data_IF_479304017813
#
_entry.id   IF_479304017813
#
_cell.length_a   1.000
_cell.length_b   1.000
_cell.length_c   1.000
_cell.angle_alpha   90.00
_cell.angle_beta   90.00
_cell.angle_gamma   90.00
#
_symmetry.space_group_name_H-M   'P 1'
#
loop_
_entity.id
_entity.type
_entity.pdbx_description
1 polymer ?
#
# COMPACT_ATOMS: atom_id res chain seq x y z
N UNK A 1 -25.06 4.69 -3.84
CA UNK A 1 -23.93 5.66 -3.70
C UNK A 1 -23.85 6.70 -3.03
N UNK A 2 -22.80 6.93 -1.79
CA UNK A 2 -23.58 8.30 -1.16
C UNK A 2 -22.29 8.96 -1.21
N UNK A 3 -22.12 9.93 -0.61
CA UNK A 3 -21.03 11.31 -0.86
C UNK A 3 -21.19 11.92 0.52
N UNK A 4 -19.83 12.03 1.27
CA UNK A 4 -19.79 12.02 2.68
C UNK A 4 -18.20 13.19 2.92
N UNK A 5 -18.34 13.99 3.62
CA UNK A 5 -17.40 14.78 3.97
C UNK A 5 -16.49 14.24 4.91
N UNK A 6 -15.06 14.05 5.00
CA UNK A 6 -13.86 13.28 5.49
C UNK A 6 -13.35 14.88 6.59
N UNK A 7 -13.15 14.75 7.79
CA UNK A 7 -12.98 15.98 8.23
C UNK A 7 -11.54 15.90 8.75
N UNK A 8 -10.61 14.30 8.82
CA UNK A 8 -9.09 13.92 8.56
C UNK A 8 -8.72 14.70 7.29
N UNK A 9 -9.45 14.32 5.81
CA UNK A 9 -9.03 14.81 4.56
C UNK A 9 -9.31 16.24 4.18
N UNK A 10 -9.99 16.97 5.54
CA UNK A 10 -10.83 18.09 4.40
C UNK A 10 -11.55 18.07 3.25
N UNK A 11 -12.16 16.68 2.96
CA UNK A 11 -12.68 16.54 1.45
C UNK A 11 -13.54 16.05 1.36
N UNK A 12 -14.54 15.88 0.18
CA UNK A 12 -15.60 14.90 -0.07
C UNK A 12 -15.54 13.56 -0.66
N UNK A 13 -15.76 12.62 -0.15
CA UNK A 13 -15.36 11.11 -0.93
C UNK A 13 -16.67 10.88 -1.27
N UNK A 14 -16.59 9.95 -2.47
CA UNK A 14 -17.95 9.55 -2.75
C UNK A 14 -17.61 7.70 -2.39
N UNK A 15 -18.42 6.42 -2.19
CA UNK A 15 -18.35 5.39 -1.73
C UNK A 15 -19.72 4.31 -2.29
N UNK A 16 -18.67 3.61 -2.94
CA UNK A 16 -19.90 2.72 -3.89
C UNK A 16 -20.47 1.96 -3.14
N UNK A 17 -21.79 2.18 -2.59
CA UNK A 17 -22.71 1.34 -1.24
C UNK A 17 -22.78 -0.29 -1.40
N UNK A 18 -23.57 -0.36 -2.41
CA UNK A 18 -24.29 -2.12 -2.67
C UNK A 18 -23.99 -1.90 -4.50
N UNK A 19 -23.94 -3.01 -4.74
CA UNK A 19 -24.49 -3.40 -6.30
C UNK A 19 -25.57 -4.54 -6.36
N UNK A 20 -26.12 -4.35 -7.17
CA UNK A 20 -27.26 -5.44 -7.10
C UNK A 20 -27.87 -5.83 -8.28
N UNK A 21 -27.40 -7.48 -8.49
CA UNK A 21 -27.81 -7.93 -9.44
C UNK A 21 -28.78 -8.77 -9.67
N UNK A 22 -30.24 -8.48 -10.35
CA UNK A 22 -31.33 -8.66 -10.50
C UNK A 22 -31.15 -9.66 -12.11
N UNK A 23 -31.64 -11.33 -11.59
CA UNK A 23 -31.33 -11.97 -12.83
C UNK A 23 -32.71 -13.03 -12.28
N UNK A 24 -33.69 -13.34 -13.35
CA UNK A 24 -34.15 -14.64 -13.17
C UNK A 24 -35.48 -14.75 -11.98
N UNK A 25 -36.15 -13.48 -11.70
CA UNK A 25 -36.94 -12.99 -10.09
C UNK A 25 -35.86 -12.93 -9.02
N UNK A 26 -34.55 -13.48 -9.44
CA UNK A 26 -33.62 -13.19 -7.85
C UNK A 26 -32.72 -12.40 -7.94
N UNK A 27 -32.54 -11.81 -7.14
CA UNK A 27 -31.84 -10.54 -6.30
C UNK A 27 -30.30 -10.99 -5.08
N UNK A 28 -29.56 -10.66 -5.68
CA UNK A 28 -27.97 -10.82 -5.15
C UNK A 28 -27.32 -9.38 -4.97
N UNK A 29 -26.79 -8.94 -3.68
CA UNK A 29 -26.88 -7.86 -3.22
C UNK A 29 -25.10 -7.69 -2.90
N UNK A 30 -24.11 -6.83 -3.77
CA UNK A 30 -22.68 -7.09 -3.16
C UNK A 30 -22.43 -5.58 -2.20
N UNK A 31 -22.09 -5.56 -1.76
CA UNK A 31 -21.51 -4.59 -0.53
C UNK A 31 -19.69 -4.30 -1.17
N UNK A 32 -19.76 -2.33 -1.54
CA UNK A 32 -18.67 -2.10 -2.07
C UNK A 32 -18.04 -0.94 -1.79
N UNK A 33 -18.70 -0.61 -0.19
CA UNK A 33 -18.50 0.34 0.45
C UNK A 33 -17.27 0.59 1.26
N UNK A 34 -16.37 -0.06 1.54
CA UNK A 34 -15.16 -0.30 2.10
C UNK A 34 -13.98 -0.10 0.49
N UNK A 35 -14.49 -0.65 -0.48
CA UNK A 35 -13.46 -0.74 -1.06
C UNK A 35 -13.47 -0.44 -2.29
N UNK A 36 -14.53 0.30 -2.52
CA UNK A 36 -14.61 1.09 -3.83
C UNK A 36 -15.10 2.78 -3.31
N UNK A 37 -13.52 3.21 -3.41
CA UNK A 37 -14.27 5.12 -3.17
C UNK A 37 -13.26 5.85 -3.65
N UNK A 38 -13.20 7.13 -3.69
CA UNK A 38 -12.44 8.03 -4.21
C UNK A 38 -12.94 9.42 -4.05
N UNK A 39 -12.12 10.24 -3.72
CA UNK A 39 -12.57 11.98 -3.85
C UNK A 39 -13.50 12.22 -4.72
N UNK A 40 -14.51 13.17 -4.56
CA UNK A 40 -15.48 13.34 -5.04
C UNK A 40 -15.61 13.89 -6.74
N UNK A 41 -14.09 14.74 -6.82
CA UNK A 41 -13.79 15.17 -7.63
C UNK A 41 -12.89 14.38 -8.93
N UNK A 42 -12.60 13.10 -8.84
CA UNK A 42 -12.35 11.93 -9.08
C UNK A 42 -13.02 11.36 -9.94
N UNK A 43 -12.80 10.34 -10.31
CA UNK A 43 -13.15 8.79 -10.69
C UNK A 43 -12.58 8.01 -10.52
N UNK A 44 -13.12 7.40 -9.96
CA UNK A 44 -12.36 5.15 -9.28
C UNK A 44 -12.15 4.93 -10.77
N UNK A 45 -10.80 4.41 -10.74
CA UNK A 45 -10.51 3.00 -11.92
C UNK A 45 -9.96 2.35 -10.62
N UNK A 46 -10.25 0.85 -11.65
CA UNK A 46 -9.70 -0.08 -11.03
C UNK A 46 -9.55 -1.52 -12.50
N UNK A 47 -8.36 -2.06 -12.28
CA UNK A 47 -8.11 -3.27 -13.59
C UNK A 47 -9.14 -3.97 -13.28
N UNK A 48 -9.47 -4.27 -11.64
CA UNK A 48 -10.60 -5.64 -12.16
C UNK A 48 -11.19 -5.69 -10.94
N UNK A 49 -12.37 -5.48 -10.72
CA UNK A 49 -13.62 -5.98 -9.70
C UNK A 49 -14.17 -7.22 -9.53
N UNK A 50 -13.93 -7.59 -8.92
CA UNK A 50 -14.28 -9.00 -8.82
C UNK A 50 -15.12 -9.24 -7.20
N UNK A 51 -15.98 -10.36 -7.27
CA UNK A 51 -16.56 -10.55 -6.38
C UNK A 51 -15.94 -11.85 -5.56
N UNK A 52 -15.23 -12.72 -6.20
CA UNK A 52 -15.04 -14.20 -5.71
C UNK A 52 -13.14 -14.34 -5.74
N UNK A 53 -12.33 -13.62 -5.97
CA UNK A 53 -10.71 -13.43 -6.30
C UNK A 53 -9.74 -11.64 -5.68
N UNK A 54 -9.76 -12.16 -4.76
CA UNK A 54 -9.48 -10.90 -3.83
C UNK A 54 -10.73 -9.73 -4.03
N UNK A 55 -11.73 -10.22 -3.42
CA UNK A 55 -12.90 -9.49 -3.86
C UNK A 55 -13.12 -8.23 -2.79
N UNK A 56 -13.14 -7.34 -4.14
CA UNK A 56 -13.61 -5.96 -3.67
C UNK A 56 -15.26 -5.50 -3.79
N UNK A 57 -16.30 -6.52 -4.16
CA UNK A 57 -17.37 -6.59 -3.87
C UNK A 57 -17.67 -8.12 -3.07
N UNK A 58 -18.14 -7.94 -1.61
CA UNK A 58 -18.36 -8.91 -0.85
C UNK A 58 -19.82 -8.77 -0.40
N UNK A 59 -20.08 -10.16 -0.70
CA UNK A 59 -21.61 -10.57 0.22
C UNK A 59 -21.55 -10.01 1.18
N UNK A 60 -23.01 -9.77 1.69
CA UNK A 60 -23.65 -9.16 3.18
C UNK A 60 -23.20 -10.39 3.96
N UNK A 61 -23.92 -11.78 4.03
CA UNK A 61 -23.20 -12.47 4.71
C UNK A 61 -22.98 -13.96 3.91
N UNK A 62 -22.04 -15.27 4.10
CA UNK A 62 -22.04 -16.32 3.88
C UNK A 62 -23.39 -16.88 3.39
N UNK A 63 -24.28 -16.82 3.42
CA UNK A 63 -25.39 -17.80 3.43
C UNK A 63 -26.56 -16.85 2.47
N UNK A 64 -25.80 -15.43 1.96
CA UNK A 64 -26.51 -14.83 0.80
C UNK A 64 -26.60 -14.99 -0.59
N UNK A 65 -27.78 -14.69 -0.89
CA UNK A 65 -27.75 -14.86 -2.56
C UNK A 65 -26.98 -14.93 -3.45
N UNK A 66 -26.33 -13.55 -2.67
CA UNK A 66 -25.01 -13.11 -3.54
C UNK A 66 -23.60 -13.97 -3.71
N UNK A 67 -24.06 -14.97 -2.47
CA UNK A 67 -22.31 -16.02 -2.73
C UNK A 67 -22.28 -16.92 -3.80
N UNK A 68 -23.68 -17.28 -4.36
CA UNK A 68 -24.24 -18.11 -5.67
C UNK A 68 -23.56 -17.39 -6.63
N UNK A 69 -23.17 -16.19 -6.84
CA UNK A 69 -23.03 -15.32 -7.69
C UNK A 69 -21.55 -15.01 -7.82
N UNK A 70 -21.20 -14.89 -9.34
CA UNK A 70 -19.75 -14.46 -9.48
C UNK A 70 -19.63 -13.41 -10.07
N UNK A 71 -19.65 -12.17 -9.92
CA UNK A 71 -19.33 -10.66 -10.88
C UNK A 71 -18.06 -10.55 -10.64
N UNK A 72 -17.64 -10.16 -12.24
CA UNK A 72 -16.15 -9.40 -12.63
C UNK A 72 -16.86 -8.26 -13.83
N UNK A 73 -15.77 -7.11 -13.19
CA UNK A 73 -16.07 -5.78 -13.81
C UNK A 73 -14.48 -5.89 -14.25
N UNK A 74 -14.41 -6.34 -15.60
CA UNK A 74 -12.76 -5.60 -15.91
C UNK A 74 -12.51 -4.19 -16.86
N UNK A 75 -11.59 -3.56 -16.69
CA UNK A 75 -11.56 -2.02 -16.62
C UNK A 75 -12.05 -1.18 -16.00
N UNK A 76 -13.03 -0.99 -15.26
CA UNK A 76 -13.73 -0.56 -14.28
C UNK A 76 -13.72 0.90 -13.76
N UNK A 77 -14.31 1.69 -14.51
CA UNK A 77 -14.24 2.96 -13.88
C UNK A 77 -15.54 3.98 -13.68
N UNK A 78 -15.59 4.66 -12.48
CA UNK A 78 -17.06 4.77 -12.24
C UNK A 78 -16.60 6.17 -11.46
N UNK A 79 -17.71 7.38 -11.77
CA UNK A 79 -17.70 8.32 -11.37
C UNK A 79 -19.21 8.49 -10.64
N UNK A 80 -19.58 8.95 -9.60
CA UNK A 80 -20.90 9.24 -9.27
C UNK A 80 -21.31 10.40 -9.00
N UNK A 81 -20.49 11.68 -8.95
CA UNK A 81 -20.83 12.81 -8.29
C UNK A 81 -19.47 14.19 -8.95
N UNK A 82 -20.04 14.81 -8.80
CA UNK A 82 -18.94 15.75 -9.31
C UNK A 82 -18.58 16.13 -10.71
N UNK A 83 -19.56 15.17 -11.73
CA UNK A 83 -19.26 15.51 -13.05
C UNK A 83 -19.05 16.64 -13.67
N UNK A 84 -18.04 17.24 -14.17
CA UNK A 84 -17.82 18.10 -15.09
C UNK A 84 -17.76 17.77 -16.62
N UNK A 85 -18.64 18.06 -17.64
CA UNK A 85 -18.85 18.25 -18.52
C UNK A 85 -19.34 16.52 -19.34
N UNK A 86 -18.52 15.91 -20.28
CA UNK A 86 -19.17 14.69 -20.70
C UNK A 86 -17.76 13.27 -20.49
N UNK A 87 -16.88 14.01 -19.93
CA UNK A 87 -15.47 12.66 -19.59
C UNK A 87 -15.83 12.70 -18.03
N UNK A 88 -14.70 11.87 -17.92
CA UNK A 88 -14.54 11.45 -16.22
C UNK A 88 -13.21 12.67 -16.05
N UNK A 89 -13.47 13.12 -14.82
CA UNK A 89 -12.48 13.08 -13.78
C UNK A 89 -11.29 12.75 -13.85
N UNK A 90 -9.90 13.31 -13.37
CA UNK A 90 -8.81 12.23 -13.07
C UNK A 90 -9.01 11.13 -11.98
N UNK A 91 -8.42 9.93 -12.70
CA UNK A 91 -8.53 8.54 -11.82
C UNK A 91 -7.97 8.23 -10.80
N UNK A 92 -8.39 8.10 -9.82
CA UNK A 92 -8.12 7.22 -8.33
C UNK A 92 -7.82 5.81 -8.89
N UNK A 93 -6.99 5.23 -8.70
CA UNK A 93 -6.76 3.61 -8.90
C UNK A 93 -6.99 3.26 -7.65
N UNK A 94 -7.47 2.16 -7.79
CA UNK A 94 -7.67 1.03 -6.44
C UNK A 94 -6.41 0.53 -5.69
N UNK A 95 -5.40 1.18 -6.45
CA UNK A 95 -4.39 0.23 -6.30
C UNK A 95 -3.08 1.24 -5.45
N UNK A 96 -2.42 1.10 -4.49
CA UNK A 96 -1.24 2.13 -3.96
C UNK A 96 -0.30 1.43 -4.58
N UNK A 97 1.12 2.64 -4.43
CA UNK A 97 2.27 2.43 -5.68
C UNK A 97 3.10 0.94 -4.81
N UNK A 98 2.61 1.02 -3.68
CA UNK A 98 3.34 -0.40 -2.95
C UNK A 98 2.68 -1.19 -2.19
N UNK A 99 2.17 -2.53 -2.17
CA UNK A 99 1.72 -3.38 -0.96
C UNK A 99 2.09 -3.07 0.31
N UNK A 100 1.62 -3.57 1.51
CA UNK A 100 1.61 -3.15 2.68
C UNK A 100 2.93 -4.35 2.52
N UNK A 101 2.94 -5.49 2.48
CA UNK A 101 4.07 -6.45 2.42
C UNK A 101 5.21 -5.53 1.86
N UNK A 102 5.22 -5.29 0.31
CA UNK A 102 6.39 -4.47 -0.19
C UNK A 102 7.13 -3.67 0.88
N UNK A 103 6.27 -2.67 1.85
CA UNK A 103 6.10 -1.94 2.73
C UNK A 103 7.40 -2.49 3.61
N UNK A 104 7.00 -3.80 4.37
CA UNK A 104 7.57 -4.27 5.23
C UNK A 104 8.70 -4.88 5.22
N UNK A 105 8.80 -5.83 4.02
CA UNK A 105 10.31 -6.08 3.25
C UNK A 105 11.33 -4.79 2.75
N UNK A 106 10.95 -4.04 1.95
CA UNK A 106 11.70 -3.00 1.78
C UNK A 106 12.23 -2.11 3.25
N UNK A 107 11.43 -1.87 4.20
CA UNK A 107 12.07 -0.88 5.54
C UNK A 107 12.85 -2.11 5.99
N UNK A 108 12.62 -3.40 6.21
CA UNK A 108 13.59 -4.36 7.05
C UNK A 108 14.71 -4.61 6.19
N UNK A 109 14.83 -4.50 4.72
CA UNK A 109 15.93 -5.13 4.20
C UNK A 109 17.08 -3.84 4.57
N UNK A 110 16.11 -2.50 4.16
CA UNK A 110 16.73 -1.02 4.27
C UNK A 110 17.39 -1.34 5.72
N UNK A 111 16.94 -1.38 6.71
CA UNK A 111 17.70 -1.86 8.29
C UNK A 111 18.66 -2.80 8.40
N UNK A 112 18.66 -4.08 7.78
CA UNK A 112 19.62 -4.70 7.79
C UNK A 112 20.97 -4.32 6.84
N UNK A 113 20.39 -3.84 5.55
CA UNK A 113 21.45 -3.15 5.27
C UNK A 113 22.41 -2.04 5.64
N UNK A 114 21.79 -1.17 6.42
CA UNK A 114 22.01 0.21 7.07
C UNK A 114 23.11 -1.33 8.21
N UNK A 115 22.55 -1.74 8.92
CA UNK A 115 23.77 -2.42 10.10
C UNK A 115 24.81 -3.37 8.79
N UNK A 116 24.38 -3.92 8.43
CA UNK A 116 25.63 -4.74 7.40
C UNK A 116 26.40 -3.64 6.96
N UNK A 117 26.36 -2.24 6.34
CA UNK A 117 27.40 -1.34 6.04
C UNK A 117 28.14 -1.05 6.98
N UNK A 118 27.21 -0.60 8.14
CA UNK A 118 28.03 0.47 9.82
C UNK A 118 28.95 -1.30 10.18
N UNK A 119 28.68 -2.07 9.81
CA UNK A 119 29.77 -2.98 10.57
C UNK A 119 30.55 -3.39 9.76
N UNK A 120 30.68 -3.38 8.56
CA UNK A 120 31.56 -3.46 7.02
C UNK A 120 32.41 -2.26 7.65
N UNK A 121 31.71 -1.21 7.54
CA UNK A 121 32.85 0.32 7.48
C UNK A 121 33.57 -0.04 8.69
N UNK A 122 32.94 -0.63 9.99
CA UNK A 122 33.95 -0.85 11.33
C UNK A 122 35.07 -1.54 11.53
N UNK A 123 34.84 -3.03 10.75
CA UNK A 123 36.03 -3.66 9.74
C UNK A 123 36.87 -3.02 9.26
N UNK A 124 36.46 -2.28 8.14
CA UNK A 124 37.42 -2.14 7.29
C UNK A 124 38.74 -0.42 7.96
N UNK A 125 37.93 -0.54 9.03
CA UNK A 125 38.61 0.80 9.95
C UNK A 125 40.09 -0.24 11.02
N UNK A 126 39.71 -1.21 10.85
CA UNK A 126 40.98 -1.94 11.95
C UNK A 126 42.17 -1.53 11.36
N UNK A 127 43.22 -1.15 12.06
CA UNK A 127 44.52 -0.68 12.22
C UNK A 127 45.64 -1.98 12.64
N UNK A 128 46.04 -2.69 12.13
CA UNK A 128 47.20 -3.82 12.45
C UNK A 128 47.66 -2.76 13.59
N UNK A 129 48.27 -3.20 14.76
CA UNK A 129 49.11 -3.00 15.64
C UNK A 129 50.47 -2.39 14.99
N UNK A 130 50.83 -1.06 15.36
CA UNK A 130 52.12 -0.86 14.36
C UNK A 130 53.07 -1.55 15.04
N UNK A 131 54.43 -1.65 14.24
CA UNK A 131 55.02 -3.32 14.76
C UNK A 131 55.49 -2.93 16.54
N UNK A 132 55.90 -3.79 16.83
CA UNK A 132 56.09 -3.64 18.43
C UNK A 132 58.07 -3.35 18.07
N UNK A 133 58.70 -1.92 18.45
CA UNK A 133 60.38 -1.71 18.32
C UNK A 133 60.65 -1.62 16.70
N UNK A 134 60.37 -0.47 16.29
CA UNK A 134 61.41 0.08 15.09
C UNK A 134 62.71 0.45 15.85
N UNK A 135 63.70 -0.38 15.32
CA UNK A 135 65.06 -0.14 16.24
C UNK A 135 65.34 1.49 16.36
N UNK A 136 64.81 1.97 15.27
CA UNK A 136 65.11 3.50 14.47
C UNK A 136 64.15 4.37 15.53
N UNK A 137 63.37 3.96 15.54
CA UNK A 137 62.70 4.93 16.88
C UNK A 137 62.66 5.03 18.01
N UNK A 138 62.57 6.12 18.49
CA UNK A 138 63.13 7.29 20.10
C UNK A 138 62.38 6.28 21.24
N UNK A 139 63.56 5.14 21.99
CA UNK A 139 63.47 5.11 23.33
C UNK A 139 62.18 5.61 23.81
N UNK A 140 61.97 4.55 24.78
CA UNK A 140 60.41 5.17 25.88
C UNK A 140 61.69 5.17 27.18
N UNK A 141 61.70 6.79 27.41
CA UNK A 141 62.54 6.71 28.34
C UNK A 141 61.88 6.49 29.64
N UNK A 142 62.00 5.49 30.43
CA UNK A 142 61.50 5.20 31.87
C UNK A 142 62.48 5.91 33.16
N UNK A 143 61.73 6.67 33.70
CA UNK A 143 62.23 7.96 34.62
C UNK A 143 63.02 6.86 35.70
N UNK A 144 63.94 6.89 36.22
CA UNK A 144 64.79 6.26 37.06
C UNK A 144 64.77 7.42 37.99
N UNK A 145 64.56 6.87 39.41
CA UNK A 145 64.17 7.72 40.48
C UNK A 145 65.74 8.03 41.26
#
# INVERSE_FOLDING_TARGET
MNRRFYKVSAREWFTLDQVELEYDGQKATFNGSRNIYAPAEYSYRCESVTSFRYPLLTPRAANDNASQWRLSFDNFQIQGFGVTGRDFSYASDCAGFFTPGIWMGLLTSLLMLLILTYGLHMITQLRTMDRFDDPKGPAISVPQN
#
